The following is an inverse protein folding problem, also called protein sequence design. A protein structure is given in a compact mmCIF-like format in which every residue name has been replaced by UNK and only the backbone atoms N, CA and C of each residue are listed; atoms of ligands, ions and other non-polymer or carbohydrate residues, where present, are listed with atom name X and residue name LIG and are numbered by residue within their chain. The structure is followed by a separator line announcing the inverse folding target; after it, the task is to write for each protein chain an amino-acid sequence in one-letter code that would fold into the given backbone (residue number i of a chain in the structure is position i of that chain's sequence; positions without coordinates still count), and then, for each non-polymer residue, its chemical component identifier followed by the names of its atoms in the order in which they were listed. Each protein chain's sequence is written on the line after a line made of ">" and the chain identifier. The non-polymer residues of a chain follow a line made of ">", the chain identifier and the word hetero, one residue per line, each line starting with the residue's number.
data_IF_850086954280
#
_entry.id   IF_850086954280
#
_cell.length_a   1.000
_cell.length_b   1.000
_cell.length_c   1.000
_cell.angle_alpha   90.00
_cell.angle_beta   90.00
_cell.angle_gamma   90.00
#
_symmetry.space_group_name_H-M   'P 1'
#
loop_
_entity.id
_entity.type
_entity.pdbx_description
1 polymer ?
#
# COMPACT_ATOMS: atom_id res chain seq x y z
N UNK A 1 -24.40 2.79 -27.70
CA UNK A 1 -23.18 3.87 -27.46
C UNK A 1 -22.25 2.44 -27.82
N UNK A 2 -21.36 3.54 -28.51
CA UNK A 2 -20.40 2.35 -29.33
C UNK A 2 -19.07 2.52 -28.72
N UNK A 3 -18.03 1.79 -28.12
CA UNK A 3 -17.56 1.93 -27.04
C UNK A 3 -15.95 2.95 -27.87
N UNK A 4 -16.05 4.01 -28.46
CA UNK A 4 -15.04 4.85 -28.75
C UNK A 4 -15.51 5.95 -27.90
N UNK A 5 -17.21 6.14 -27.21
CA UNK A 5 -17.26 7.28 -26.73
C UNK A 5 -16.53 7.79 -24.83
N UNK A 6 -16.26 6.41 -24.98
CA UNK A 6 -15.35 6.32 -23.34
C UNK A 6 -13.52 7.08 -23.27
N UNK A 7 -13.25 7.11 -24.41
CA UNK A 7 -12.00 7.67 -24.58
C UNK A 7 -11.86 9.02 -24.66
N UNK A 8 -13.19 10.06 -24.57
CA UNK A 8 -13.44 11.03 -24.61
C UNK A 8 -13.08 11.83 -22.83
N UNK A 9 -13.07 10.51 -22.25
CA UNK A 9 -13.50 10.89 -20.45
C UNK A 9 -12.17 10.72 -19.52
N UNK A 10 -11.19 10.34 -20.11
CA UNK A 10 -9.84 9.91 -19.64
C UNK A 10 -8.59 10.41 -20.01
N UNK A 11 -7.77 10.88 -19.35
CA UNK A 11 -6.20 11.19 -19.82
C UNK A 11 -5.47 9.74 -19.37
N UNK A 12 -5.16 9.23 -20.76
CA UNK A 12 -4.32 7.84 -20.87
C UNK A 12 -2.60 8.39 -20.55
N UNK A 13 -2.08 8.24 -19.37
CA UNK A 13 -0.39 8.74 -19.46
C UNK A 13 0.40 7.97 -20.28
N UNK A 14 1.34 8.84 -21.18
CA UNK A 14 1.81 7.63 -22.20
C UNK A 14 3.47 7.33 -20.93
N UNK A 15 4.17 6.35 -21.55
CA UNK A 15 4.54 5.26 -21.28
C UNK A 15 6.39 6.05 -20.78
N UNK A 16 6.53 7.17 -21.74
CA UNK A 16 7.64 8.22 -21.31
C UNK A 16 7.23 8.88 -19.79
N UNK A 17 5.67 8.90 -20.08
CA UNK A 17 5.35 10.15 -18.67
C UNK A 17 5.36 9.39 -17.18
N UNK A 18 5.36 7.77 -17.76
CA UNK A 18 5.35 7.02 -16.44
C UNK A 18 7.09 6.26 -16.49
N UNK A 19 7.83 6.33 -17.20
CA UNK A 19 9.35 6.30 -17.40
C UNK A 19 9.62 7.68 -16.41
N UNK A 20 9.37 9.11 -16.77
CA UNK A 20 10.09 10.00 -16.10
C UNK A 20 10.01 10.03 -14.71
N UNK A 21 8.80 9.52 -14.29
CA UNK A 21 8.58 9.18 -12.86
C UNK A 21 9.30 8.39 -11.68
N UNK A 22 9.47 7.10 -12.86
CA UNK A 22 10.59 5.76 -12.08
C UNK A 22 11.52 6.56 -12.44
N UNK A 23 12.35 7.25 -12.98
CA UNK A 23 14.06 7.92 -13.51
C UNK A 23 13.86 9.22 -12.40
N UNK A 24 12.98 10.03 -13.30
CA UNK A 24 13.70 11.60 -11.95
C UNK A 24 12.56 11.72 -10.68
N UNK A 25 13.75 11.53 -9.55
CA UNK A 25 13.07 11.91 -8.23
C UNK A 25 12.47 13.40 -7.75
N UNK A 26 13.10 14.67 -8.61
CA UNK A 26 12.42 15.53 -8.73
C UNK A 26 11.19 15.80 -9.75
N UNK A 27 10.60 15.07 -9.88
CA UNK A 27 9.16 15.08 -10.57
C UNK A 27 8.00 15.29 -9.59
N UNK A 28 7.17 16.46 -9.53
CA UNK A 28 6.40 16.14 -8.69
C UNK A 28 4.73 15.56 -9.62
N UNK A 29 4.06 15.19 -9.51
CA UNK A 29 2.91 14.63 -10.43
C UNK A 29 1.78 15.02 -9.36
N UNK A 30 0.81 15.81 -10.46
CA UNK A 30 -0.34 16.30 -10.18
C UNK A 30 -1.40 15.20 -10.62
N UNK A 31 -2.11 14.37 -10.50
CA UNK A 31 -3.05 13.19 -10.54
C UNK A 31 -5.06 14.18 -10.35
N UNK A 32 -5.23 13.41 -11.34
CA UNK A 32 -7.08 13.14 -11.33
C UNK A 32 -7.40 12.40 -10.98
N UNK A 33 -7.99 11.50 -9.63
CA UNK A 33 -8.15 10.33 -9.40
C UNK A 33 -9.43 9.73 -10.16
N UNK A 34 -10.26 10.48 -10.98
CA UNK A 34 -11.18 9.96 -11.60
C UNK A 34 -11.14 10.20 -12.91
N UNK A 35 -9.80 10.30 -13.38
CA UNK A 35 -9.63 11.20 -15.14
C UNK A 35 -8.54 10.60 -15.60
N UNK A 36 -7.18 10.35 -14.92
CA UNK A 36 -5.64 10.48 -15.12
C UNK A 36 -5.43 8.41 -14.91
N UNK A 37 -5.42 8.04 -16.01
CA UNK A 37 -4.86 6.40 -16.08
C UNK A 37 -3.98 6.07 -16.15
N UNK A 38 -3.48 5.03 -16.29
CA UNK A 38 -1.96 4.46 -16.70
C UNK A 38 -2.39 3.59 -18.20
N UNK A 39 -1.91 3.02 -19.43
CA UNK A 39 -1.95 2.05 -20.12
C UNK A 39 -2.98 0.76 -19.41
N UNK A 40 -3.71 0.61 -20.10
CA UNK A 40 -4.89 -0.53 -18.89
C UNK A 40 -5.98 0.20 -18.61
N UNK A 41 -5.88 1.44 -18.33
CA UNK A 41 -7.19 2.49 -18.02
C UNK A 41 -7.15 1.98 -16.12
N UNK A 42 -6.22 2.06 -15.53
CA UNK A 42 -5.96 1.67 -14.23
C UNK A 42 -6.19 2.94 -13.99
N UNK A 43 -6.34 3.42 -12.73
CA UNK A 43 -6.15 4.49 -12.25
C UNK A 43 -5.22 5.13 -11.38
N UNK A 44 -3.87 6.26 -12.17
CA UNK A 44 -2.69 6.84 -11.73
C UNK A 44 -2.75 6.91 -10.65
N UNK A 45 -3.89 7.94 -10.02
CA UNK A 45 -3.54 8.09 -8.60
C UNK A 45 -3.41 7.26 -7.77
N UNK A 46 -3.45 5.82 -8.00
CA UNK A 46 -3.76 4.40 -6.74
C UNK A 46 -2.11 3.78 -7.60
N UNK A 47 -1.03 4.39 -8.38
CA UNK A 47 -0.07 3.70 -8.77
C UNK A 47 0.95 3.66 -7.25
N UNK A 48 1.61 2.30 -6.87
CA UNK A 48 2.26 1.57 -6.08
C UNK A 48 3.18 2.70 -5.62
N UNK A 49 3.65 3.05 -4.54
CA UNK A 49 5.07 2.74 -3.76
C UNK A 49 5.89 2.32 -4.71
N UNK A 50 6.85 2.76 -4.63
CA UNK A 50 8.19 2.58 -5.58
C UNK A 50 9.94 2.80 -4.22
N UNK A 51 10.87 1.71 -4.52
CA UNK A 51 11.92 2.64 -3.59
C UNK A 51 12.69 3.15 -4.90
N UNK A 52 13.64 3.63 -4.86
CA UNK A 52 14.46 4.53 -5.58
C UNK A 52 15.84 3.74 -4.79
N UNK A 53 16.25 2.65 -5.61
CA UNK A 53 17.27 1.91 -4.26
C UNK A 53 18.78 2.39 -4.57
N UNK A 54 18.86 3.48 -6.32
CA UNK A 54 19.98 4.19 -6.76
C UNK A 54 20.45 5.32 -5.61
N UNK A 55 19.11 6.03 -5.22
CA UNK A 55 19.36 7.22 -4.51
C UNK A 55 18.95 6.72 -3.19
N UNK A 56 19.01 5.52 -2.88
CA UNK A 56 19.06 5.16 -1.00
C UNK A 56 20.06 4.69 -1.06
N UNK A 57 20.77 4.90 0.34
CA UNK A 57 21.66 4.91 1.23
C UNK A 57 21.39 4.08 2.32
N UNK A 58 21.59 2.66 2.69
CA UNK A 58 21.31 1.87 3.72
C UNK A 58 22.41 1.98 4.38
N UNK A 59 23.50 2.39 4.38
CA UNK A 59 24.60 1.79 5.59
C UNK A 59 25.25 3.07 5.87
N UNK A 60 25.17 4.15 5.32
CA UNK A 60 25.32 5.45 5.27
C UNK A 60 25.21 5.69 6.89
N UNK A 61 25.79 7.56 7.70
CA UNK A 61 25.12 7.54 8.58
C UNK A 61 25.00 9.52 8.48
N UNK A 62 23.52 9.40 8.36
CA UNK A 62 22.41 8.62 8.63
C UNK A 62 22.14 7.79 7.29
N UNK A 63 21.75 6.58 7.95
CA UNK A 63 21.19 5.91 6.44
C UNK A 63 19.63 5.95 6.28
N UNK A 64 19.11 6.03 4.87
CA UNK A 64 18.31 6.37 4.44
C UNK A 64 17.55 5.67 3.05
N UNK A 65 16.31 5.49 3.20
CA UNK A 65 15.55 4.93 1.78
C UNK A 65 15.03 5.89 1.27
N UNK A 66 15.01 6.35 -0.81
CA UNK A 66 13.87 7.03 -1.29
C UNK A 66 12.97 6.51 -1.53
N UNK A 67 11.48 7.31 -1.52
CA UNK A 67 10.77 6.25 -1.99
C UNK A 67 9.56 7.24 -2.67
N UNK A 68 9.43 6.59 -3.50
CA UNK A 68 8.42 7.16 -4.68
C UNK A 68 6.84 7.23 -4.55
N UNK A 69 6.73 7.89 -5.42
CA UNK A 69 4.90 8.02 -5.35
C UNK A 69 4.32 8.09 -3.84
N UNK A 70 4.57 8.75 -3.19
CA UNK A 70 4.26 9.23 -1.64
C UNK A 70 3.25 10.32 -1.94
N UNK A 71 2.00 9.88 -1.69
CA UNK A 71 0.69 10.75 -1.88
C UNK A 71 0.81 12.02 -0.74
N UNK A 72 1.25 13.28 -0.86
CA UNK A 72 1.15 14.34 0.06
C UNK A 72 0.51 15.76 -0.87
N UNK A 73 -0.49 16.07 -0.22
CA UNK A 73 -1.19 17.01 -0.43
C UNK A 73 -2.11 16.62 -1.83
N UNK A 74 -2.99 17.68 -2.59
CA UNK A 74 -4.15 17.05 -3.31
C UNK A 74 -5.24 17.79 -2.46
N UNK A 75 -6.69 17.64 -3.00
CA UNK A 75 -8.01 18.26 -2.58
C UNK A 75 -8.93 16.76 -3.07
N UNK A 76 -9.01 16.46 -1.68
CA UNK A 76 -10.52 14.74 -1.77
C UNK A 76 -11.75 15.41 -2.51
N UNK A 77 -11.75 16.85 -2.65
CA UNK A 77 -13.53 17.25 -3.12
C UNK A 77 -13.21 17.59 -5.32
N UNK A 78 -12.07 17.67 -5.42
CA UNK A 78 -11.51 17.71 -6.68
C UNK A 78 -10.96 16.25 -7.41
N UNK A 79 -10.88 15.55 -6.87
CA UNK A 79 -10.74 13.90 -6.74
C UNK A 79 -9.47 14.51 -7.58
N UNK A 80 -8.28 15.42 -6.78
CA UNK A 80 -6.75 15.38 -7.01
C UNK A 80 -5.86 14.93 -6.18
N UNK A 81 -4.75 14.11 -6.24
CA UNK A 81 -3.43 13.95 -5.46
C UNK A 81 -2.62 14.43 -5.76
N UNK A 82 -1.38 14.61 -5.09
CA UNK A 82 -0.35 14.64 -5.46
C UNK A 82 0.60 13.98 -4.91
N UNK A 83 1.89 13.27 -5.86
CA UNK A 83 2.65 12.34 -5.86
C UNK A 83 3.97 12.93 -5.79
N UNK A 84 4.85 12.91 -4.46
CA UNK A 84 5.92 13.05 -4.39
C UNK A 84 7.22 12.31 -4.14
N UNK A 85 8.01 12.58 -4.26
CA UNK A 85 9.77 11.41 -3.64
C UNK A 85 10.12 12.46 -2.40
N UNK A 86 10.19 10.86 -1.37
CA UNK A 86 10.34 11.64 0.04
C UNK A 86 11.71 10.56 0.54
N UNK A 87 12.58 11.70 0.93
CA UNK A 87 13.94 10.72 1.42
C UNK A 87 13.68 10.48 2.82
N UNK A 88 13.72 8.99 3.49
CA UNK A 88 13.23 8.67 4.72
C UNK A 88 13.99 8.15 5.57
N UNK A 89 14.87 8.99 6.79
CA UNK A 89 16.35 8.79 7.27
C UNK A 89 15.51 7.63 8.29
N UNK A 90 16.60 6.40 8.29
CA UNK A 90 15.71 5.12 9.02
C UNK A 90 16.26 5.16 10.96
N UNK A 91 16.99 5.94 11.03
CA UNK A 91 17.37 6.55 12.39
C UNK A 91 16.20 7.37 13.27
N UNK A 92 15.26 8.05 11.87
CA UNK A 92 14.39 8.87 12.65
C UNK A 92 13.27 7.84 13.04
N UNK A 93 13.02 6.65 13.14
CA UNK A 93 11.70 6.08 13.38
C UNK A 93 11.71 5.65 14.73
N UNK A 94 10.84 6.67 15.30
CA UNK A 94 10.44 6.83 16.89
C UNK A 94 9.33 5.12 17.40
N UNK A 95 8.21 4.85 16.27
CA UNK A 95 7.38 4.30 16.79
C UNK A 95 6.46 3.52 15.40
N UNK A 96 5.95 2.60 15.13
CA UNK A 96 5.08 2.20 14.31
C UNK A 96 3.43 1.57 14.87
N UNK A 97 2.49 1.75 14.41
CA UNK A 97 1.20 1.35 14.71
C UNK A 97 0.56 0.54 13.72
N UNK A 98 0.01 -0.68 14.10
CA UNK A 98 -1.44 -1.12 13.13
C UNK A 98 -2.36 0.02 13.34
N UNK A 99 -3.00 0.20 12.76
CA UNK A 99 -4.18 0.88 12.23
C UNK A 99 -5.12 0.05 11.44
N UNK A 100 -6.55 0.17 12.45
CA UNK A 100 -8.07 -0.53 11.57
C UNK A 100 -8.68 0.92 11.05
N UNK A 101 -9.05 0.85 10.67
CA UNK A 101 -10.55 2.08 9.86
C UNK A 101 -11.39 1.50 9.44
N UNK A 102 -11.92 1.43 10.41
CA UNK A 102 -13.57 1.00 9.67
C UNK A 102 -14.48 1.23 8.41
N UNK A 103 -15.06 0.75 7.91
CA UNK A 103 -15.96 1.36 6.84
C UNK A 103 -17.79 1.37 7.67
N UNK A 104 -17.52 2.48 7.55
CA UNK A 104 -19.09 2.44 7.66
C UNK A 104 -19.54 1.86 9.36
N UNK A 105 -21.14 1.82 9.31
CA UNK A 105 -21.51 1.43 11.07
C UNK A 105 -21.25 -0.11 11.08
N UNK A 106 -20.96 0.10 12.90
CA UNK A 106 -20.16 -0.64 14.01
C UNK A 106 -18.81 -0.47 14.43
N UNK A 107 -17.73 0.62 13.93
CA UNK A 107 -16.91 1.25 14.18
C UNK A 107 -16.04 0.37 14.11
N UNK A 108 -14.88 -0.01 15.65
CA UNK A 108 -13.72 -1.42 14.95
C UNK A 108 -14.13 -2.91 15.17
N UNK A 109 -15.41 -2.84 15.33
CA UNK A 109 -16.15 -4.36 15.02
C UNK A 109 -16.97 -4.21 13.97
N UNK A 110 -16.65 -3.67 13.35
CA UNK A 110 -17.11 -3.53 11.75
C UNK A 110 -16.71 -4.33 10.81
N UNK A 111 -17.41 -5.51 10.02
CA UNK A 111 -17.06 -6.54 9.83
C UNK A 111 -16.09 -6.25 8.35
N UNK A 112 -15.97 -4.82 7.69
CA UNK A 112 -15.43 -4.49 6.77
C UNK A 112 -14.63 -3.33 6.93
N UNK A 113 -12.93 -3.37 7.40
CA UNK A 113 -12.19 -2.40 7.95
C UNK A 113 -11.03 -2.40 6.80
N UNK A 114 -10.40 -1.58 6.27
CA UNK A 114 -8.98 -1.23 6.23
C UNK A 114 -7.91 -1.37 7.35
N UNK A 115 -6.56 -2.19 6.87
CA UNK A 115 -5.66 -2.10 7.75
C UNK A 115 -4.31 -1.62 7.17
N UNK A 116 -3.82 -0.75 8.20
CA UNK A 116 -2.29 0.54 7.71
C UNK A 116 -1.54 0.23 8.15
N UNK A 117 -0.48 0.52 8.03
CA UNK A 117 1.28 0.21 8.63
C UNK A 117 1.59 1.78 8.79
N UNK A 118 1.46 2.27 10.20
CA UNK A 118 1.98 3.74 10.19
C UNK A 118 3.21 3.79 10.82
N UNK A 119 4.47 4.61 11.00
CA UNK A 119 5.77 4.91 10.91
C UNK A 119 5.65 6.01 11.20
N UNK A 120 6.09 6.53 12.50
CA UNK A 120 5.81 7.90 13.09
C UNK A 120 7.93 7.95 13.30
N UNK A 121 7.60 9.17 13.24
CA UNK A 121 9.14 9.58 12.83
C UNK A 121 9.49 10.68 14.08
N UNK A 122 10.88 11.17 15.04
CA UNK A 122 11.14 11.85 15.71
C UNK A 122 11.51 13.15 15.00
N UNK A 123 11.43 14.23 15.98
CA UNK A 123 11.48 15.57 15.99
C UNK A 123 13.03 15.65 15.66
N UNK A 124 12.94 16.57 14.01
CA UNK A 124 14.21 16.79 13.20
C UNK A 124 14.82 15.82 12.80
N UNK A 125 14.31 14.75 12.53
CA UNK A 125 14.61 13.41 11.43
C UNK A 125 13.45 12.79 10.93
N UNK A 126 12.36 13.32 10.16
CA UNK A 126 11.18 13.75 9.24
C UNK A 126 11.76 12.94 8.14
N UNK A 127 10.96 12.25 7.65
CA UNK A 127 11.16 12.21 6.40
C UNK A 127 11.12 13.48 5.40
N UNK A 128 11.74 13.89 4.50
CA UNK A 128 11.82 15.08 3.58
C UNK A 128 11.32 14.85 2.11
N UNK A 129 10.71 15.74 1.81
CA UNK A 129 10.02 16.07 0.02
C UNK A 129 11.48 15.82 -0.62
N UNK A 130 12.05 15.45 -1.14
CA UNK A 130 13.53 15.77 -1.82
C UNK A 130 13.74 16.84 -2.89
N UNK A 131 12.47 16.87 -3.34
CA UNK A 131 11.59 18.57 -4.25
C UNK A 131 11.67 19.73 -3.48
N UNK A 132 11.43 19.61 -2.09
CA UNK A 132 11.19 21.14 -1.49
C UNK A 132 12.21 20.59 -0.33
N UNK A 133 13.04 20.06 -0.64
CA UNK A 133 14.45 20.01 0.53
C UNK A 133 15.08 21.43 0.37
N UNK A 134 15.51 22.48 1.38
CA UNK A 134 16.41 23.57 1.21
C UNK A 134 15.35 24.71 0.54
N UNK A 135 14.19 24.52 -0.12
CA UNK A 135 13.14 25.53 -0.51
C UNK A 135 13.09 26.45 0.30
N UNK A 136 13.80 27.87 0.59
CA UNK A 136 13.20 29.19 1.64
C UNK A 136 11.52 29.34 1.71
N UNK A 137 10.73 28.99 0.45
CA UNK A 137 9.44 29.41 0.42
C UNK A 137 8.85 28.09 -0.05
N UNK A 138 7.55 27.92 1.16
CA UNK A 138 6.75 26.61 0.16
C UNK A 138 6.20 26.42 1.75
N UNK A 139 5.68 25.01 1.61
CA UNK A 139 4.67 23.84 2.45
C UNK A 139 6.21 23.34 3.43
N UNK A 140 6.23 23.16 4.96
CA UNK A 140 7.14 22.12 5.47
C UNK A 140 7.29 20.83 4.60
N UNK A 141 8.94 20.44 4.21
CA UNK A 141 8.98 19.90 3.62
C UNK A 141 9.47 18.47 4.38
N UNK A 142 8.95 18.53 5.64
CA UNK A 142 9.12 17.42 6.77
C UNK A 142 7.84 16.72 6.77
N UNK A 143 7.28 15.36 6.98
CA UNK A 143 6.65 14.61 7.09
C UNK A 143 6.42 13.46 8.55
N UNK A 144 5.88 13.97 9.44
CA UNK A 144 5.66 13.46 10.60
C UNK A 144 5.56 11.73 11.00
N UNK A 145 5.05 11.65 10.03
CA UNK A 145 4.57 10.02 9.56
C UNK A 145 4.33 9.76 8.55
N UNK A 146 4.69 8.55 7.85
CA UNK A 146 4.37 8.16 6.57
C UNK A 146 3.05 6.76 6.82
N UNK A 147 1.82 6.13 6.26
CA UNK A 147 1.12 5.59 6.44
C UNK A 147 0.92 4.26 5.14
N UNK A 148 1.01 3.61 5.18
CA UNK A 148 1.14 2.29 4.38
C UNK A 148 0.14 1.33 4.01
N UNK A 149 -0.50 1.56 2.91
CA UNK A 149 -1.60 0.54 2.57
C UNK A 149 -1.72 -0.18 1.61
N UNK A 150 -2.44 -1.38 1.73
CA UNK A 150 -2.27 -2.34 0.50
C UNK A 150 -4.02 -2.16 -0.08
N UNK A 151 -4.10 -1.50 -1.09
CA UNK A 151 -5.03 -1.26 -2.02
C UNK A 151 -5.39 -2.21 -3.00
N UNK A 152 -6.76 -2.24 -3.16
CA UNK A 152 -6.99 -2.72 -4.38
C UNK A 152 -6.77 -1.51 -5.95
N UNK A 153 -5.53 -1.59 -6.76
CA UNK A 153 -6.01 -1.01 -7.73
C UNK A 153 -6.53 -0.80 -9.33
N UNK A 154 -7.21 -0.58 -9.65
CA UNK A 154 -8.50 -0.49 -10.16
C UNK A 154 -8.64 0.53 -11.54
N UNK A 155 -9.84 0.43 -12.31
CA UNK A 155 -10.20 1.86 -12.64
C UNK A 155 -10.68 2.66 -12.03
N UNK A 156 -11.01 3.87 -12.81
CA UNK A 156 -11.45 4.63 -12.11
C UNK A 156 -13.80 4.84 -12.21
N UNK A 157 -13.62 3.68 -12.96
CA UNK A 157 -15.12 3.60 -13.46
C UNK A 157 -15.36 1.82 -12.57
N UNK A 158 -14.53 1.28 -12.05
CA UNK A 158 -15.68 0.53 -11.41
C UNK A 158 -15.28 0.58 -9.70
N UNK A 159 -16.39 0.61 -9.28
CA UNK A 159 -16.44 0.72 -7.79
C UNK A 159 -15.74 -0.98 -7.37
N UNK A 160 -15.19 -0.63 -5.80
CA UNK A 160 -15.16 -1.41 -5.30
C UNK A 160 -16.06 -2.35 -4.85
N UNK A 161 -16.50 -4.06 -5.03
CA UNK A 161 -17.23 -4.98 -4.52
C UNK A 161 -16.46 -6.24 -4.17
N UNK A 162 -17.04 -6.54 -2.66
CA UNK A 162 -15.90 -7.52 -2.22
C UNK A 162 -16.44 -8.97 -3.02
N UNK A 163 -17.50 -9.33 -3.49
CA UNK A 163 -17.18 -10.88 -4.53
C UNK A 163 -16.74 -10.47 -5.43
N UNK A 164 -16.53 -9.94 -6.33
CA UNK A 164 -15.91 -9.43 -7.43
C UNK A 164 -14.45 -9.60 -6.97
N UNK A 165 -13.90 -9.35 -6.07
CA UNK A 165 -12.60 -9.31 -5.63
C UNK A 165 -12.12 -10.81 -5.15
N UNK A 166 -13.40 -11.40 -4.61
CA UNK A 166 -12.85 -12.94 -4.54
C UNK A 166 -12.54 -13.80 -6.25
N UNK A 167 -12.59 -13.54 -6.97
CA UNK A 167 -12.07 -13.76 -8.28
C UNK A 167 -10.58 -13.27 -8.96
N UNK A 168 -10.28 -14.04 -8.32
CA UNK A 168 -8.43 -12.99 -8.61
C UNK A 168 -8.09 -13.78 -10.16
N UNK A 169 -8.42 -14.36 -10.98
CA UNK A 169 -8.56 -15.07 -12.44
C UNK A 169 -9.26 -13.67 -13.25
N UNK A 170 -10.16 -12.76 -12.89
CA UNK A 170 -10.50 -11.83 -13.52
C UNK A 170 -9.63 -10.66 -13.58
N UNK A 171 -8.69 -10.46 -12.81
CA UNK A 171 -7.59 -9.52 -12.43
C UNK A 171 -8.69 -8.22 -12.51
N UNK A 172 -9.59 -7.73 -11.97
CA UNK A 172 -10.71 -6.56 -11.63
C UNK A 172 -9.71 -5.50 -10.70
N UNK A 173 -9.09 -6.50 -10.08
CA UNK A 173 -8.05 -5.40 -8.54
C UNK A 173 -6.43 -5.79 -8.40
N UNK A 174 -5.84 -4.60 -8.66
CA UNK A 174 -4.62 -5.52 -8.72
C UNK A 174 -4.06 -4.97 -7.36
N UNK A 175 -2.97 -5.85 -6.70
CA UNK A 175 -2.55 -5.25 -5.14
C UNK A 175 -1.27 -4.26 -5.85
N UNK A 176 -2.02 -2.97 -4.82
CA UNK A 176 -0.65 -2.35 -4.72
C UNK A 176 -0.31 -1.92 -3.46
N UNK A 177 0.85 -1.62 -2.51
CA UNK A 177 1.42 -0.78 -1.94
C UNK A 177 1.21 0.35 -1.93
N UNK A 178 0.44 1.17 -1.52
CA UNK A 178 0.10 2.74 -1.43
C UNK A 178 1.18 3.48 -0.26
N UNK A 179 1.71 3.66 -0.19
CA UNK A 179 2.51 5.45 0.62
C UNK A 179 1.66 6.53 0.88
N UNK A 180 1.83 7.08 2.28
CA UNK A 180 0.99 8.51 2.34
C UNK A 180 1.59 9.06 3.20
N UNK A 181 1.57 10.26 3.27
CA UNK A 181 1.48 11.21 4.09
C UNK A 181 0.44 10.96 5.50
N UNK A 182 0.73 10.77 6.62
CA UNK A 182 -0.21 10.69 7.37
C UNK A 182 -1.46 11.31 7.36
N UNK A 183 -1.07 12.92 7.47
CA UNK A 183 -2.28 13.83 7.56
C UNK A 183 -2.79 13.56 6.33
N UNK A 184 -2.71 13.34 5.30
CA UNK A 184 -2.94 13.17 3.97
C UNK A 184 -4.19 12.05 4.22
N UNK A 185 -3.67 11.37 4.37
CA UNK A 185 -4.50 9.76 4.76
C UNK A 185 -5.46 10.12 6.01
N UNK A 186 -5.20 10.52 7.20
CA UNK A 186 -5.73 10.49 7.74
C UNK A 186 -7.42 11.95 7.46
N UNK A 187 -6.91 12.64 7.02
CA UNK A 187 -8.24 13.80 6.39
C UNK A 187 -8.79 13.22 5.84
N UNK A 188 -8.55 11.90 4.28
CA UNK A 188 -9.24 11.77 3.42
C UNK A 188 -10.18 10.43 4.44
N UNK A 189 -9.82 10.06 5.31
CA UNK A 189 -10.69 9.08 6.01
C UNK A 189 -11.75 10.03 6.93
N UNK A 190 -11.27 10.77 7.76
CA UNK A 190 -11.81 11.88 8.18
C UNK A 190 -13.43 12.12 7.68
N UNK A 191 -13.00 13.11 6.16
CA UNK A 191 -14.25 13.41 5.22
C UNK A 191 -15.07 12.39 5.25
N UNK A 192 -14.97 11.11 5.40
CA UNK A 192 -15.66 9.93 5.03
C UNK A 192 -16.32 9.43 6.12
N UNK A 193 -16.25 9.84 7.46
CA UNK A 193 -16.03 9.67 9.07
C UNK A 193 -15.82 8.90 9.20
N UNK A 194 -14.80 7.93 9.25
CA UNK A 194 -14.09 7.11 9.54
C UNK A 194 -13.14 7.36 10.24
N UNK A 195 -13.06 6.66 11.53
CA UNK A 195 -11.91 6.56 12.62
C UNK A 195 -11.09 5.66 12.35
N UNK A 196 -9.82 6.24 13.12
CA UNK A 196 -8.31 5.05 13.03
C UNK A 196 -8.73 4.76 14.65
N UNK A 197 -8.42 3.57 14.49
CA UNK A 197 -8.19 2.35 15.87
C UNK A 197 -6.59 1.76 15.68
N UNK A 198 -5.64 2.62 16.15
CA UNK A 198 -3.99 2.48 16.39
C UNK A 198 -3.97 1.63 17.46
N UNK A 199 -2.35 0.59 17.14
CA UNK A 199 -2.32 -0.25 18.20
C UNK A 199 -0.60 -0.26 18.41
N UNK A 200 0.07 0.74 19.12
CA UNK A 200 1.86 0.62 19.00
C UNK A 200 2.10 -0.90 19.19
N UNK A 201 2.86 -1.03 18.24
CA UNK A 201 3.74 -2.22 17.62
C UNK A 201 4.92 -2.15 19.06
N UNK A 202 5.29 -3.37 19.60
CA UNK A 202 6.52 -3.50 19.95
C UNK A 202 6.97 -4.77 19.41
N UNK A 203 8.13 -4.10 18.59
CA UNK A 203 9.01 -4.96 18.02
C UNK A 203 10.60 -5.61 18.91
N UNK A 204 10.62 -6.59 18.78
CA UNK A 204 12.54 -7.23 19.30
C UNK A 204 13.14 -5.80 18.83
N UNK A 205 13.99 -5.84 19.59
CA UNK A 205 15.44 -4.89 18.96
C UNK A 205 15.04 -3.55 19.16
N UNK A 206 13.83 -3.28 19.64
CA UNK A 206 13.60 -1.76 19.72
C UNK A 206 13.62 -0.68 18.13
N UNK A 207 14.26 -0.26 17.98
CA UNK A 207 14.79 0.74 16.64
C UNK A 207 15.03 0.49 15.78
N UNK A 208 16.07 -0.63 15.70
CA UNK A 208 16.47 -1.65 15.04
C UNK A 208 15.25 -2.25 14.65
N UNK A 209 14.38 -3.10 14.83
CA UNK A 209 13.12 -3.60 14.93
C UNK A 209 12.22 -2.68 13.95
N UNK A 210 12.17 -1.42 14.58
CA UNK A 210 11.33 -0.41 14.04
C UNK A 210 12.00 -0.20 11.79
N UNK A 211 13.10 -0.43 11.81
CA UNK A 211 13.76 -0.02 10.70
C UNK A 211 13.69 -1.40 10.05
N UNK A 212 13.73 -2.36 10.85
CA UNK A 212 13.65 -3.58 9.78
C UNK A 212 12.18 -4.09 9.42
N UNK A 213 11.27 -3.46 10.04
CA UNK A 213 9.81 -2.86 9.97
C UNK A 213 9.48 -2.04 8.85
N UNK A 214 9.89 -1.38 8.53
CA UNK A 214 9.58 0.16 7.62
C UNK A 214 10.79 -0.84 6.32
N UNK A 215 11.56 -1.38 6.20
CA UNK A 215 12.66 -1.69 4.73
C UNK A 215 11.96 -3.28 4.84
N UNK A 216 11.48 -3.90 5.59
CA UNK A 216 9.87 -4.71 4.82
C UNK A 216 9.22 -4.35 4.23
N UNK A 217 8.53 -3.64 5.05
CA UNK A 217 7.36 -3.05 4.55
C UNK A 217 8.05 -2.36 2.65
N UNK A 218 8.80 -1.56 2.62
CA UNK A 218 9.19 -1.18 1.38
C UNK A 218 9.71 -1.74 0.23
N UNK A 219 10.51 -2.91 0.41
CA UNK A 219 10.94 -3.91 -0.08
C UNK A 219 9.71 -4.91 -0.26
N UNK A 220 8.63 -5.14 0.18
CA UNK A 220 7.79 -6.35 -0.59
C UNK A 220 7.00 -5.48 -0.73
N UNK A 221 6.44 -4.08 -0.45
CA UNK A 221 5.97 -2.98 -1.70
C UNK A 221 6.16 -2.99 -3.07
N UNK A 222 7.88 -2.91 -3.17
CA UNK A 222 8.20 -3.05 -4.14
C UNK A 222 8.48 -3.63 -5.62
N UNK A 223 8.64 -5.25 -4.65
CA UNK A 223 8.47 -6.07 -5.14
C UNK A 223 7.55 -6.64 -5.72
N UNK A 224 6.27 -6.25 -4.83
CA UNK A 224 5.12 -6.52 -5.47
C UNK A 224 4.57 -5.32 -7.04
N UNK A 225 5.02 -4.26 -6.14
CA UNK A 225 4.78 -3.61 -7.34
C UNK A 225 5.31 -3.45 -9.24
N UNK A 226 6.57 -3.77 -9.03
CA UNK A 226 7.21 -4.35 -10.04
C UNK A 226 6.83 -5.19 -10.96
N UNK A 227 6.22 -6.50 -9.88
CA UNK A 227 5.99 -7.59 -10.88
C UNK A 227 4.54 -7.10 -11.36
N UNK A 228 3.66 -6.95 -10.70
CA UNK A 228 2.46 -5.82 -11.01
C UNK A 228 2.20 -5.08 -12.29
N UNK A 229 3.14 -4.38 -12.30
CA UNK A 229 3.50 -3.24 -13.47
C UNK A 229 3.84 -3.60 -14.28
N UNK A 230 4.91 -4.60 -14.47
CA UNK A 230 5.37 -5.10 -15.71
C UNK A 230 4.37 -6.47 -16.13
N UNK A 231 3.52 -7.18 -15.58
CA UNK A 231 2.62 -8.11 -16.11
C UNK A 231 1.60 -7.29 -16.82
N UNK A 232 0.53 -6.30 -15.92
CA UNK A 232 0.13 -4.95 -16.22
C UNK A 232 0.14 -4.61 -17.54
N UNK A 233 1.68 -4.44 -18.11
CA UNK A 233 2.42 -3.24 -18.76
C UNK A 233 2.44 -4.20 -19.87
N UNK A 234 2.80 -5.99 -19.69
CA UNK A 234 3.02 -6.70 -20.81
C UNK A 234 1.70 -7.07 -21.48
N UNK A 235 0.73 -6.67 -20.76
CA UNK A 235 -0.73 -7.39 -21.81
C UNK A 235 -1.22 -5.76 -22.32
N UNK A 236 -0.77 -4.76 -22.18
CA UNK A 236 -1.41 -3.75 -22.98
C UNK A 236 -0.27 -3.22 -23.96
N UNK A 237 0.35 -3.43 -24.09
CA UNK A 237 1.47 -3.33 -25.45
C UNK A 237 0.86 -3.64 -26.39
N UNK A 238 0.10 -4.21 -27.08
CA UNK A 238 -0.26 -4.84 -28.41
C UNK A 238 -1.38 -3.77 -28.25
N UNK A 239 -2.37 -3.41 -27.38
CA UNK A 239 -3.66 -2.74 -27.77
C UNK A 239 -2.87 -1.58 -27.91
N UNK A 240 -2.09 -1.10 -26.78
CA UNK A 240 -2.11 0.38 -26.94
C UNK A 240 -1.02 0.73 -28.14
N UNK A 241 -0.32 -0.10 -28.88
CA UNK A 241 0.51 -0.10 -30.21
C UNK A 241 -0.80 -0.22 -31.40
N UNK A 242 -2.30 -0.75 -31.12
CA UNK A 242 -3.19 -0.98 -32.09
C UNK A 242 -4.41 0.17 -32.10
N UNK A 243 -3.65 1.05 -31.48
CA UNK A 243 -4.30 2.52 -31.80
C UNK A 243 -3.80 3.83 -31.32
N UNK A 244 -2.48 4.04 -31.52
CA UNK A 244 -1.52 5.18 -32.00
C UNK A 244 -1.69 5.17 -32.98
N UNK A 245 -1.60 6.78 -33.41
CA UNK A 245 -1.68 6.95 -34.69
C UNK A 245 -0.48 6.29 -35.63
N UNK A 246 -0.57 6.22 -36.32
CA UNK A 246 0.17 5.57 -37.42
C UNK A 246 1.25 6.59 -37.78
N UNK A 247 2.77 6.41 -37.69
CA UNK A 247 3.71 6.85 -37.92
C UNK A 247 5.20 6.29 -37.85
N UNK A 248 5.94 5.74 -39.01
CA UNK A 248 7.04 4.62 -39.10
C UNK A 248 8.27 5.20 -37.96
N UNK A 249 8.28 6.93 -37.61
CA UNK A 249 9.25 7.36 -36.37
C UNK A 249 8.41 7.15 -35.33
N UNK A 250 7.06 7.39 -35.45
CA UNK A 250 6.32 7.52 -33.74
C UNK A 250 6.07 5.99 -33.36
N UNK A 251 5.92 4.86 -33.79
CA UNK A 251 5.46 3.69 -33.26
C UNK A 251 7.21 3.35 -32.92
N UNK A 252 7.81 3.20 -33.80
CA UNK A 252 9.08 3.17 -32.97
C UNK A 252 9.55 3.48 -31.88
N UNK A 253 10.07 4.77 -31.74
CA UNK A 253 9.72 5.09 -30.65
C UNK A 253 9.08 4.70 -29.17
N UNK A 254 7.75 4.85 -29.39
CA UNK A 254 6.91 4.50 -28.35
C UNK A 254 7.41 2.70 -27.92
N UNK A 255 7.90 2.15 -29.14
CA UNK A 255 8.17 0.71 -28.73
C UNK A 255 9.31 0.96 -27.61
N UNK A 256 10.06 1.64 -28.39
CA UNK A 256 11.58 1.96 -27.62
C UNK A 256 11.44 2.36 -26.19
N UNK A 257 10.48 3.29 -25.89
CA UNK A 257 9.58 3.64 -24.67
C UNK A 257 9.49 2.35 -23.86
N UNK A 258 8.61 1.99 -24.20
CA UNK A 258 7.88 0.76 -23.70
C UNK A 258 8.46 -0.47 -23.29
N UNK A 259 9.83 -0.81 -24.30
CA UNK A 259 10.98 -1.73 -24.01
C UNK A 259 11.85 -1.02 -22.86
N UNK A 260 12.10 0.27 -22.92
CA UNK A 260 12.68 0.78 -21.91
C UNK A 260 11.90 0.98 -20.43
N UNK A 261 10.83 1.27 -20.60
CA UNK A 261 9.80 1.17 -19.67
C UNK A 261 9.59 -0.17 -18.67
N UNK A 262 9.51 -1.01 -19.09
CA UNK A 262 9.42 -2.60 -19.15
C UNK A 262 11.16 -2.68 -18.83
N UNK A 263 12.02 -2.88 -19.11
CA UNK A 263 13.11 -2.80 -18.80
C UNK A 263 13.94 -2.19 -17.16
N UNK A 264 13.49 -0.94 -16.98
CA UNK A 264 13.27 -0.40 -15.83
C UNK A 264 12.22 -0.68 -14.86
N UNK A 265 11.46 -1.03 -14.81
CA UNK A 265 10.64 -1.88 -13.77
C UNK A 265 10.89 -3.16 -13.29
N UNK A 266 11.64 -4.44 -14.21
CA UNK A 266 12.45 -4.77 -13.97
C UNK A 266 13.37 -5.11 -13.42
N UNK A 267 14.62 -3.69 -13.93
CA UNK A 267 15.72 -3.87 -12.83
C UNK A 267 15.76 -3.96 -11.53
N UNK A 268 15.98 -5.29 -11.31
CA UNK A 268 16.60 -5.90 -10.08
C UNK A 268 17.54 -5.23 -9.44
N UNK A 269 17.52 -3.87 -7.96
CA UNK A 269 18.52 -4.07 -8.11
C UNK A 269 19.41 -4.96 -6.67
N UNK A 270 21.15 -5.05 -7.30
CA UNK A 270 21.73 -5.62 -6.32
C UNK A 270 22.21 -5.49 -4.86
N UNK A 271 21.93 -3.96 -4.37
CA UNK A 271 21.42 -3.53 -3.61
C UNK A 271 20.16 -3.58 -2.68
N UNK A 272 19.07 -4.20 -3.45
CA UNK A 272 17.71 -4.23 -2.77
C UNK A 272 18.33 -5.62 -1.49
N UNK A 273 17.75 -5.49 -0.35
CA UNK A 273 17.91 -6.89 0.87
C UNK A 273 16.76 -7.39 0.15
N UNK A 274 17.35 -8.80 0.49
CA UNK A 274 16.60 -10.21 -0.51
C UNK A 274 15.05 -9.87 -0.68
N UNK A 275 14.81 -9.59 -1.59
CA UNK A 275 13.68 -8.89 -2.17
C UNK A 275 12.58 -10.55 -1.53
N UNK A 276 11.46 -9.91 -1.02
CA UNK A 276 10.08 -10.62 -0.45
C UNK A 276 9.88 -10.87 -1.61
N UNK A 277 9.65 -11.60 -2.74
CA UNK A 277 8.50 -11.68 -3.59
C UNK A 277 7.57 -12.67 -3.42
N UNK A 278 6.45 -11.98 -3.46
CA UNK A 278 5.24 -12.51 -3.92
C UNK A 278 5.41 -13.79 -4.83
N UNK A 279 4.89 -14.68 -5.36
CA UNK A 279 4.67 -15.30 -6.24
C UNK A 279 3.68 -15.09 -7.14
N UNK A 280 4.25 -14.88 -8.66
CA UNK A 280 3.39 -14.32 -9.79
C UNK A 280 1.68 -14.27 -9.47
N UNK A 281 1.31 -15.65 -9.28
CA UNK A 281 0.11 -15.96 -9.34
C UNK A 281 -0.45 -14.77 -7.93
N UNK A 282 0.15 -14.13 -7.01
CA UNK A 282 -0.22 -13.34 -5.53
C UNK A 282 -0.16 -11.66 -6.20
N UNK A 283 -0.13 -10.98 -7.08
CA UNK A 283 -0.48 -9.85 -7.45
C UNK A 283 -2.01 -9.43 -7.80
N UNK A 284 -2.59 -10.07 -7.80
CA UNK A 284 -3.89 -9.81 -7.04
C UNK A 284 -4.53 -9.23 -5.65
N UNK A 285 -5.30 -8.18 -5.71
CA UNK A 285 -6.05 -7.87 -4.09
C UNK A 285 -7.42 -8.69 -4.07
N UNK A 286 -6.93 -9.80 -2.97
CA UNK A 286 -8.00 -10.48 -2.79
C UNK A 286 -8.93 -10.54 -1.50
N UNK A 287 -9.91 -10.15 -1.20
CA UNK A 287 -10.08 -9.42 0.41
C UNK A 287 -10.11 -10.82 1.08
N UNK A 288 -9.90 -11.88 0.93
CA UNK A 288 -10.06 -12.15 2.45
C UNK A 288 -8.47 -13.00 2.55
N UNK A 289 -7.86 -12.91 1.27
CA UNK A 289 -6.17 -13.63 1.48
C UNK A 289 -5.02 -12.66 0.93
N UNK A 290 -5.21 -11.48 0.19
CA UNK A 290 -3.99 -10.64 0.12
C UNK A 290 -4.71 -9.46 0.21
N UNK A 291 -5.38 -9.17 1.34
CA UNK A 291 -6.20 -7.95 1.47
C UNK A 291 -5.00 -7.15 2.17
N UNK A 292 -5.57 -5.55 2.62
CA UNK A 292 -5.07 -4.78 3.41
C UNK A 292 -4.77 -5.47 5.10
N UNK A 293 -5.59 -6.17 5.42
CA UNK A 293 -5.22 -7.00 6.66
C UNK A 293 -4.27 -7.82 6.57
N UNK A 294 -4.23 -9.01 6.00
CA UNK A 294 -3.56 -10.23 5.42
C UNK A 294 -2.26 -10.00 5.13
N UNK A 295 -2.05 -8.77 4.77
CA UNK A 295 -0.78 -8.67 3.95
C UNK A 295 0.13 -7.13 4.89
N UNK A 296 -0.60 -6.69 5.55
CA UNK A 296 -0.24 -5.96 6.82
C UNK A 296 0.66 -6.50 7.81
N UNK A 297 -0.18 -7.90 8.33
CA UNK A 297 -0.23 -9.16 9.16
C UNK A 297 1.21 -9.97 8.94
N UNK A 298 1.12 -9.87 7.18
CA UNK A 298 2.45 -11.01 6.86
C UNK A 298 3.51 -9.73 6.96
N UNK A 299 3.62 -9.01 6.74
CA UNK A 299 5.06 -8.26 6.77
C UNK A 299 4.94 -7.68 8.20
N UNK A 300 3.95 -7.83 9.28
CA UNK A 300 4.83 -7.60 11.09
C UNK A 300 5.76 -9.09 11.06
N UNK A 301 4.49 -10.13 10.97
CA UNK A 301 5.22 -11.65 11.01
C UNK A 301 6.60 -11.79 10.47
N UNK A 302 6.70 -11.68 9.18
CA UNK A 302 8.15 -11.48 8.32
C UNK A 302 8.64 -10.85 9.30
N UNK A 303 8.73 -9.74 9.50
CA UNK A 303 9.80 -8.82 10.12
C UNK A 303 10.11 -9.33 11.51
N UNK A 304 9.20 -9.51 12.25
CA UNK A 304 9.77 -10.51 13.76
C UNK A 304 10.25 -11.86 13.13
N UNK A 305 10.21 -12.94 12.32
CA UNK A 305 10.49 -13.91 12.34
C UNK A 305 12.67 -13.44 11.57
N UNK A 306 12.43 -12.49 10.80
CA UNK A 306 14.12 -12.10 10.49
C UNK A 306 14.57 -11.80 11.44
N UNK A 307 13.95 -10.70 12.27
CA UNK A 307 14.49 -10.45 13.40
C UNK A 307 14.78 -11.60 14.52
N UNK A 308 14.15 -12.24 14.83
CA UNK A 308 14.30 -13.64 15.56
C UNK A 308 15.71 -14.61 14.64
N UNK A 309 15.90 -14.68 13.07
CA UNK A 309 16.43 -15.30 12.96
C UNK A 309 17.84 -14.70 13.16
N UNK A 310 18.06 -13.16 13.49
CA UNK A 310 18.76 -12.40 13.25
C UNK A 310 19.42 -12.40 14.89
N UNK A 311 18.94 -12.65 16.01
CA UNK A 311 19.12 -13.41 17.43
C UNK A 311 18.19 -11.82 18.13
N UNK A 312 17.43 -11.27 17.36
CA UNK A 312 16.59 -10.56 18.13
C UNK A 312 15.17 -10.98 18.41
N UNK A 313 14.82 -11.84 19.50
CA UNK A 313 13.62 -12.12 20.24
C UNK A 313 12.74 -11.67 21.24
N UNK A 314 13.46 -10.63 21.99
CA UNK A 314 13.03 -9.62 22.94
C UNK A 314 11.56 -9.55 23.18
N UNK A 315 11.17 -9.87 24.39
CA UNK A 315 9.58 -9.81 24.69
C UNK A 315 8.50 -10.28 23.50
N UNK A 316 9.13 -11.19 23.06
CA UNK A 316 8.53 -12.25 21.59
C UNK A 316 7.62 -13.33 22.37
N UNK A 317 6.96 -13.95 22.52
CA UNK A 317 6.45 -15.50 22.78
C UNK A 317 6.23 -16.40 21.75
N UNK A 318 7.04 -16.63 21.64
CA UNK A 318 7.46 -18.05 20.62
C UNK A 318 6.28 -18.83 20.22
N UNK A 319 5.82 -19.26 21.22
CA UNK A 319 5.11 -20.63 21.34
C UNK A 319 3.53 -20.18 20.63
N UNK A 320 3.22 -18.49 20.82
CA UNK A 320 2.11 -17.63 20.23
C UNK A 320 2.77 -17.19 18.92
N UNK A 321 3.48 -17.15 18.75
CA UNK A 321 4.13 -16.34 17.49
C UNK A 321 3.27 -17.45 15.97
N UNK A 322 2.39 -16.44 14.98
CA UNK A 322 1.86 -17.42 14.04
C UNK A 322 3.08 -17.48 13.10
N UNK A 323 2.60 -17.73 12.35
CA UNK A 323 3.49 -18.03 10.96
C UNK A 323 2.85 -16.77 10.00
N UNK A 324 4.16 -16.03 9.14
CA UNK A 324 3.82 -15.04 8.55
C UNK A 324 3.20 -16.35 7.21
N UNK A 325 2.21 -16.74 6.47
CA UNK A 325 1.51 -17.27 5.44
C UNK A 325 0.33 -16.38 4.72
N UNK A 326 0.49 -16.28 4.09
CA UNK A 326 -0.59 -15.92 3.04
C UNK A 326 -1.43 -17.12 2.79
N UNK A 327 -2.49 -17.11 3.07
CA UNK A 327 -3.85 -18.56 2.18
C UNK A 327 -3.40 -17.91 0.99
N UNK A 328 -3.97 -19.15 0.85
CA UNK A 328 -4.42 -19.97 -1.21
C UNK A 328 -6.16 -19.68 -1.61
N UNK A 329 -6.65 -19.00 -2.46
CA UNK A 329 -7.51 -18.82 -3.01
C UNK A 329 -8.00 -20.16 -3.24
N UNK A 330 -9.54 -20.26 -2.73
CA UNK A 330 -10.28 -21.35 -2.52
C UNK A 330 -11.32 -21.46 -4.08
N UNK A 331 -11.62 -22.68 -4.53
CA UNK A 331 -12.51 -22.59 -5.98
C UNK A 331 -13.95 -21.89 -5.07
N UNK A 332 -14.49 -22.25 -4.22
CA UNK A 332 -15.78 -21.98 -4.05
C UNK A 332 -15.54 -20.18 -4.05
N UNK A 333 -14.20 -19.63 -3.70
CA UNK A 333 -14.44 -18.14 -3.46
C UNK A 333 -14.77 -17.44 -4.94
N UNK A 334 -13.98 -17.98 -5.76
CA UNK A 334 -14.05 -17.40 -7.43
C UNK A 334 -15.54 -17.76 -8.28
N UNK A 335 -15.66 -19.00 -7.32
CA UNK A 335 -17.49 -19.21 -7.71
C UNK A 335 -18.86 -18.05 -7.12
N UNK A 336 -18.27 -17.70 -6.16
CA UNK A 336 -18.66 -16.85 -5.32
C UNK A 336 -18.95 -15.64 -6.19
N UNK A 337 -17.79 -15.56 -6.95
CA UNK A 337 -18.05 -13.99 -7.47
C UNK A 337 -19.36 -13.86 -8.68
N UNK A 338 -19.91 -15.16 -9.27
CA UNK A 338 -20.37 -15.83 -10.34
C UNK A 338 -21.45 -16.08 -9.90
N UNK A 339 -22.20 -16.15 -8.84
CA UNK A 339 -23.09 -16.11 -8.25
C UNK A 339 -24.38 -15.35 -7.57
N UNK A 340 -25.51 -16.39 -8.27
CA UNK A 340 -26.80 -15.78 -7.14
C UNK A 340 -26.94 -15.42 -6.36
N UNK A 341 -28.16 -15.28 -5.18
CA UNK A 341 -28.28 -15.52 -4.10
C UNK A 341 -28.50 -17.00 -3.20
N UNK A 342 -29.34 -17.99 -4.20
CA UNK A 342 -29.13 -19.21 -3.81
C UNK A 342 -27.29 -19.96 -4.26
N UNK A 343 -26.87 -19.44 -4.30
CA UNK A 343 -25.16 -19.70 -4.96
C UNK A 343 -24.56 -19.29 -3.83
N UNK A 344 -25.07 -17.61 -3.10
CA UNK A 344 -24.45 -17.60 -1.78
C UNK A 344 -24.92 -18.39 -1.00
N UNK A 345 -26.06 -19.16 -0.53
CA UNK A 345 -26.19 -19.69 0.62
C UNK A 345 -25.71 -20.88 0.40
N UNK A 346 -25.62 -21.70 -0.31
CA UNK A 346 -24.52 -23.16 -0.55
C UNK A 346 -23.24 -22.68 -0.41
N UNK A 347 -22.47 -21.46 -0.19
CA UNK A 347 -21.37 -21.48 0.26
C UNK A 347 -21.07 -20.84 1.27
N UNK A 348 -22.12 -19.74 2.12
CA UNK A 348 -22.08 -19.41 3.24
C UNK A 348 -20.96 -20.64 4.09
N UNK A 349 -21.42 -21.91 4.42
CA UNK A 349 -20.77 -22.29 5.41
C UNK A 349 -19.53 -22.69 4.72
N UNK A 350 -18.80 -22.61 3.78
CA UNK A 350 -17.75 -22.73 3.02
C UNK A 350 -16.66 -21.39 3.84
N UNK A 351 -17.63 -20.47 3.70
CA UNK A 351 -16.90 -18.92 3.95
C UNK A 351 -16.74 -18.95 5.58
N UNK A 352 -17.88 -19.20 6.25
CA UNK A 352 -17.54 -19.36 7.56
C UNK A 352 -16.45 -20.31 8.22
N UNK A 353 -16.24 -21.93 7.22
CA UNK A 353 -15.22 -22.70 7.53
C UNK A 353 -13.92 -22.04 7.40
N UNK A 354 -13.84 -21.15 6.59
CA UNK A 354 -12.53 -20.85 6.30
C UNK A 354 -12.15 -19.55 6.78
N UNK A 355 -13.13 -18.47 7.23
CA UNK A 355 -13.08 -17.78 8.12
C UNK A 355 -12.58 -18.23 9.74
N UNK A 356 -13.13 -19.07 10.30
CA UNK A 356 -12.83 -19.64 11.23
C UNK A 356 -11.42 -20.78 10.86
N UNK A 357 -10.72 -20.95 10.28
CA UNK A 357 -9.72 -21.61 10.50
C UNK A 357 -8.87 -20.19 9.57
N UNK A 358 -9.05 -19.38 9.57
CA UNK A 358 -7.70 -18.11 8.83
C UNK A 358 -8.22 -16.99 9.33
N UNK A 359 -7.92 -17.20 10.60
CA UNK A 359 -8.07 -15.94 11.38
C UNK A 359 -7.40 -14.49 11.17
N UNK A 360 -5.95 -15.05 10.15
CA UNK A 360 -5.52 -13.77 9.45
C UNK A 360 -6.69 -13.19 8.54
N UNK A 361 -7.36 -13.61 8.46
CA UNK A 361 -8.50 -12.80 7.28
C UNK A 361 -9.17 -12.13 7.85
N UNK A 362 -9.33 -11.76 9.46
CA UNK A 362 -10.49 -10.81 10.11
C UNK A 362 -9.56 -10.24 10.73
N UNK A 363 -10.08 -8.99 10.27
CA UNK A 363 -9.12 -7.45 10.68
C UNK A 363 -9.25 -7.54 12.47
N UNK A 364 -10.22 -7.70 13.07
CA UNK A 364 -10.59 -7.55 14.03
C UNK A 364 -10.08 -8.40 15.50
N UNK A 365 -9.36 -9.59 14.54
CA UNK A 365 -8.85 -10.86 15.42
C UNK A 365 -7.35 -10.08 15.25
N UNK A 366 -6.91 -9.05 14.41
CA UNK A 366 -5.17 -9.44 14.24
C UNK A 366 -4.85 -8.62 15.32
N UNK A 367 -5.07 -7.37 15.94
CA UNK A 367 -4.97 -7.24 17.33
C UNK A 367 -4.68 -8.26 18.63
N UNK A 368 -5.20 -8.94 18.67
CA UNK A 368 -5.77 -10.03 20.12
C UNK A 368 -4.22 -11.15 19.25
N UNK A 369 -4.35 -11.44 18.11
CA UNK A 369 -2.98 -12.27 17.64
C UNK A 369 -1.75 -11.35 17.93
N UNK A 370 -1.36 -10.90 17.81
CA UNK A 370 -0.39 -9.67 17.71
C UNK A 370 0.03 -9.24 19.21
N UNK A 371 -0.72 -9.06 20.18
CA UNK A 371 -0.75 -8.97 21.67
C UNK A 371 -0.63 -10.30 22.59
N UNK A 372 -0.75 -11.79 22.02
CA UNK A 372 -1.28 -12.72 22.53
C UNK A 372 0.71 -13.41 21.89
N UNK A 373 0.87 -12.57 20.55
CA UNK A 373 2.47 -12.86 20.62
C UNK A 373 3.82 -12.05 21.16
N UNK A 374 2.92 -11.24 21.87
CA UNK A 374 3.68 -10.23 22.51
C UNK A 374 4.52 -8.94 21.87
N UNK A 375 3.86 -8.77 20.70
CA UNK A 375 3.64 -7.76 19.53
C UNK A 375 3.65 -6.42 19.58
N UNK A 376 2.45 -6.53 20.80
CA UNK A 376 2.16 -5.12 21.07
C UNK A 376 2.40 -4.50 22.50
N UNK A 377 2.41 -3.05 22.50
CA UNK A 377 2.45 -2.32 23.53
C UNK A 377 1.32 -2.61 24.38
N UNK A 378 1.85 -2.26 25.55
CA UNK A 378 0.75 -2.58 26.52
C UNK A 378 1.03 -1.30 27.61
N UNK A 379 -0.28 -1.01 28.38
CA UNK A 379 -0.23 0.21 29.38
C UNK A 379 -1.32 -0.42 30.54
N UNK A 380 -0.25 -0.14 31.68
CA UNK A 380 -1.53 -1.01 32.93
C UNK A 380 -1.98 -2.67 32.56
N UNK A 381 -0.60 -3.40 32.22
CA UNK A 381 -1.35 -4.75 31.78
C UNK A 381 -2.30 -5.05 30.64
N UNK A 382 -2.64 -4.00 30.19
CA UNK A 382 -4.03 -3.84 28.85
C UNK A 382 -3.17 -3.54 27.51
N UNK A 383 -3.43 -4.23 26.25
CA UNK A 383 -2.98 -3.83 25.07
C UNK A 383 -3.49 -2.00 24.71
N UNK A 384 -2.34 -1.83 24.59
CA UNK A 384 -2.54 0.19 24.60
C UNK A 384 -3.23 0.07 23.03
N UNK A 385 -4.22 1.18 23.37
CA UNK A 385 -5.01 1.21 22.22
C UNK A 385 -5.26 2.50 21.98
N UNK A 386 -4.75 3.54 20.83
CA UNK A 386 -5.30 4.82 20.75
C UNK A 386 -6.21 4.77 19.65
N UNK A 387 -7.31 6.09 19.86
CA UNK A 387 -8.31 6.40 19.11
C UNK A 387 -8.41 7.46 19.01
N UNK A 388 -8.17 7.64 17.31
CA UNK A 388 -8.04 8.74 16.56
C UNK A 388 -9.36 9.15 15.84
N UNK A 389 -10.30 10.36 16.39
CA UNK A 389 -11.15 11.03 15.66
C UNK A 389 -11.33 12.12 15.08
N UNK A 390 -12.05 12.89 14.07
CA UNK A 390 -11.53 14.34 13.80
C UNK A 390 -12.37 15.13 14.80
N UNK A 391 -13.30 14.84 15.82
CA UNK A 391 -13.91 15.69 16.79
C UNK A 391 -13.14 15.65 17.94
N UNK A 392 -12.03 15.08 18.13
CA UNK A 392 -11.55 14.59 19.71
C UNK A 392 -9.99 14.44 19.23
N UNK A 393 -9.54 13.25 19.72
CA UNK A 393 -8.26 13.52 19.32
C UNK A 393 -7.86 13.11 18.15
N UNK A 394 -7.30 14.17 17.07
CA UNK A 394 -6.15 13.46 16.17
C UNK A 394 -4.33 13.10 16.91
N UNK A 395 -4.34 12.20 15.37
CA UNK A 395 -2.60 11.86 15.74
C UNK A 395 -1.83 13.81 15.61
N UNK A 396 -2.60 14.29 15.02
CA UNK A 396 -1.59 15.66 14.65
C UNK A 396 -2.16 16.99 15.92
N UNK A 397 -2.64 16.87 16.93
CA UNK A 397 -3.45 17.24 18.10
C UNK A 397 -4.67 18.00 17.49
N UNK A 398 -4.85 19.34 17.91
CA UNK A 398 -6.05 19.93 17.73
C UNK A 398 -5.96 20.83 16.45
N UNK A 399 -6.49 20.23 15.50
CA UNK A 399 -7.44 20.97 14.19
C UNK A 399 -7.66 22.38 14.36
N UNK A 400 -6.94 22.78 13.25
CA UNK A 400 -7.49 24.74 13.76
C UNK A 400 -8.76 25.29 13.45
N UNK A 401 -9.25 24.34 13.07
CA UNK A 401 -11.11 24.41 12.58
C UNK A 401 -11.94 24.36 13.77
N UNK A 402 -11.94 24.13 15.03
CA UNK A 402 -12.61 23.40 16.35
C UNK A 402 -13.02 25.12 16.81
#
# INVERSE_FOLDING_TARGET
>A
MSEFDTDSRYRTLSPNQILSWIEDDAQIMRLRADRDVIPGGYMAAAIPALVDWSASDLYGEPASIVLRHVNYGGNPFEKSTVLHSVRVPLDGLKSAELTLVPFGEGGRLGPLQHVQLRFVFEEGKEPLLVELAGAETGADPRIPDLVFGWVSWRRPDVDWDFRKGMDDDAQIYWLSLRAFAGSQMFLEDALEGRDWFSYPLRLPGGKQGLAELFRSTVTLGDGAARDTLARMLAGEKDAWLKHSPPGDTAEQDIRSQWNELLKQIRMVDPQAMTPVHLPPEQDTYHPLVRSCATMARYTVLLTVKRLIASGQDEGVILDKLPEPLLGNTEVWMKELAHTGLRGLFLRAPLAMRYVMRHHESVPPDLPAELDDAGLLQRYNGKRHRIHYNAKGTTPYGRAFFI
#
